data_IF_843140161869
#
_entry.id   IF_843140161869
#
_cell.length_a   1.000
_cell.length_b   1.000
_cell.length_c   1.000
_cell.angle_alpha   90.00
_cell.angle_beta   90.00
_cell.angle_gamma   90.00
#
_symmetry.space_group_name_H-M   'P 1'
#
loop_
_entity.id
_entity.type
_entity.pdbx_description
1 polymer ?
#
# COMPACT_ATOMS: atom_id res chain seq x y z
N UNK A 1 13.20 -6.41 -37.40
CA UNK A 1 14.17 -6.84 -36.50
C UNK A 1 12.89 -5.92 -35.19
N UNK A 2 12.21 -6.68 -34.51
CA UNK A 2 11.37 -6.34 -33.62
C UNK A 2 12.68 -5.10 -32.01
N UNK A 3 12.49 -4.07 -32.09
CA UNK A 3 12.88 -3.03 -31.15
C UNK A 3 12.28 -3.62 -29.69
N UNK A 4 13.33 -3.79 -28.83
CA UNK A 4 13.09 -4.17 -27.33
C UNK A 4 13.33 -2.63 -26.52
N UNK A 5 12.31 -2.10 -26.10
CA UNK A 5 12.84 -0.34 -24.83
C UNK A 5 12.43 -1.12 -23.47
N UNK A 6 13.25 -0.69 -22.70
CA UNK A 6 12.72 -1.03 -21.10
C UNK A 6 12.70 0.27 -20.44
N UNK A 7 11.35 0.64 -19.68
CA UNK A 7 11.12 1.63 -19.02
C UNK A 7 11.83 1.43 -17.96
N UNK A 8 12.74 2.89 -17.30
CA UNK A 8 13.04 3.51 -16.29
C UNK A 8 12.76 4.89 -15.67
N UNK A 9 12.45 4.44 -14.59
CA UNK A 9 12.84 3.29 -13.66
C UNK A 9 11.75 2.22 -13.61
N UNK A 10 12.04 1.09 -13.44
CA UNK A 10 11.36 -0.12 -13.71
C UNK A 10 11.89 -1.67 -12.65
N UNK A 11 10.99 -2.27 -11.58
CA UNK A 11 11.48 -3.24 -10.81
C UNK A 11 11.17 -2.81 -9.47
N UNK A 12 12.03 -3.14 -8.58
CA UNK A 12 12.04 -2.86 -7.65
C UNK A 12 12.06 -1.50 -6.83
N UNK A 13 11.61 -1.45 -5.61
CA UNK A 13 11.63 0.12 -4.72
C UNK A 13 12.05 -0.37 -3.84
N UNK A 14 12.73 0.88 -2.85
CA UNK A 14 13.39 0.82 -1.53
C UNK A 14 12.46 0.37 -0.75
N UNK A 15 11.68 -0.10 -0.31
CA UNK A 15 10.41 -0.83 0.67
C UNK A 15 10.74 -1.92 0.25
N UNK A 16 10.46 -2.23 -0.95
CA UNK A 16 10.81 -3.58 -1.50
C UNK A 16 11.85 -3.98 -0.92
N UNK A 17 13.23 -3.84 -1.63
CA UNK A 17 14.42 -3.88 -1.12
C UNK A 17 14.56 -4.67 0.43
N UNK A 18 14.15 -3.77 0.96
CA UNK A 18 14.40 -3.50 2.45
C UNK A 18 13.23 -4.83 3.28
N UNK A 19 12.13 -5.03 2.84
CA UNK A 19 11.32 -5.94 3.63
C UNK A 19 11.94 -6.97 2.98
N UNK A 20 12.63 -7.36 1.80
CA UNK A 20 13.03 -9.31 1.32
C UNK A 20 14.57 -8.93 2.40
N UNK A 21 15.14 -8.09 2.31
CA UNK A 21 16.40 -7.74 3.52
C UNK A 21 16.15 -8.37 4.46
N UNK A 22 14.91 -7.41 5.32
CA UNK A 22 15.09 -8.26 6.56
C UNK A 22 14.14 -9.62 6.67
N UNK A 23 13.90 -10.34 5.14
CA UNK A 23 13.06 -11.69 5.76
C UNK A 23 14.18 -12.69 5.65
N UNK A 24 15.02 -11.92 4.61
CA UNK A 24 16.86 -12.60 4.68
C UNK A 24 17.32 -12.83 5.52
N UNK A 25 17.77 -11.61 5.79
CA UNK A 25 18.63 -11.34 7.48
C UNK A 25 18.03 -12.13 8.83
N UNK A 26 17.00 -12.51 8.80
CA UNK A 26 16.28 -13.01 9.79
C UNK A 26 16.19 -14.68 9.66
N UNK A 27 16.14 -15.04 8.40
CA UNK A 27 16.46 -16.38 8.50
C UNK A 27 18.22 -16.40 8.60
N UNK A 28 18.97 -15.84 7.98
CA UNK A 28 20.54 -15.72 7.84
C UNK A 28 21.07 -16.22 9.50
N UNK A 29 20.36 -15.12 10.33
CA UNK A 29 20.75 -14.71 11.77
C UNK A 29 20.18 -15.81 13.12
N UNK A 30 18.68 -16.24 12.50
CA UNK A 30 17.75 -16.92 13.68
C UNK A 30 17.20 -18.06 13.11
N UNK A 31 17.91 -18.61 12.02
CA UNK A 31 17.78 -19.81 11.05
C UNK A 31 15.97 -20.25 11.24
N UNK A 32 15.43 -21.39 10.07
CA UNK A 32 14.51 -21.32 10.24
C UNK A 32 13.58 -22.36 11.12
N UNK A 33 12.44 -22.01 11.67
CA UNK A 33 10.99 -21.02 10.69
C UNK A 33 10.88 -19.96 11.18
N UNK A 34 10.96 -19.05 9.88
CA UNK A 34 10.59 -17.39 9.91
C UNK A 34 9.05 -16.96 9.78
N UNK A 35 8.26 -16.32 10.46
CA UNK A 35 6.66 -16.56 9.75
C UNK A 35 6.53 -14.96 9.94
N UNK A 36 5.89 -14.71 8.69
CA UNK A 36 5.54 -13.66 7.94
C UNK A 36 4.53 -13.41 7.83
N UNK A 37 3.98 -12.21 8.68
CA UNK A 37 2.12 -12.06 8.36
C UNK A 37 1.96 -11.54 7.09
N UNK A 38 0.85 -12.14 6.21
CA UNK A 38 1.31 -11.89 4.45
C UNK A 38 2.42 -11.82 3.69
N UNK A 39 2.11 -12.08 2.58
CA UNK A 39 3.42 -12.05 1.48
C UNK A 39 3.95 -10.57 2.18
N UNK A 40 5.37 -10.67 2.09
CA UNK A 40 5.92 -9.70 2.86
C UNK A 40 6.02 -8.31 1.02
N UNK A 41 6.01 -9.22 0.13
CA UNK A 41 5.57 -8.50 -1.21
C UNK A 41 5.02 -9.21 -1.53
N UNK A 42 4.05 -8.42 -2.79
CA UNK A 42 3.12 -9.09 -3.82
C UNK A 42 4.15 -9.38 -5.29
N UNK A 43 4.85 -10.65 -5.19
CA UNK A 43 5.68 -10.93 -5.84
C UNK A 43 6.04 -12.31 -5.98
N UNK A 44 5.16 -13.46 -6.50
CA UNK A 44 5.05 -14.89 -6.14
C UNK A 44 6.66 -16.15 -6.78
N UNK A 45 7.52 -14.95 -7.44
CA UNK A 45 8.86 -15.91 -6.94
C UNK A 45 9.83 -15.49 -6.03
N UNK A 46 9.66 -14.49 -5.83
CA UNK A 46 10.02 -13.84 -4.08
C UNK A 46 9.20 -14.42 -3.12
N UNK A 47 8.13 -14.61 -3.05
CA UNK A 47 7.78 -15.30 -2.06
C UNK A 47 7.84 -16.94 -1.88
N UNK A 48 7.86 -17.48 -3.04
CA UNK A 48 8.16 -19.02 -3.46
C UNK A 48 9.62 -19.04 -2.94
N UNK A 49 10.80 -18.36 -3.02
CA UNK A 49 12.10 -17.85 -2.95
C UNK A 49 12.13 -18.05 -1.48
N UNK A 50 11.89 -17.30 -0.88
CA UNK A 50 11.85 -17.41 0.60
C UNK A 50 11.13 -18.04 1.45
N UNK A 51 10.44 -19.17 0.82
CA UNK A 51 9.51 -20.29 1.05
C UNK A 51 10.50 -21.32 1.38
N UNK A 52 11.30 -21.76 0.15
CA UNK A 52 12.36 -22.26 0.14
C UNK A 52 13.67 -22.43 1.21
N UNK A 53 13.56 -21.25 1.46
CA UNK A 53 14.61 -21.15 2.80
C UNK A 53 14.25 -21.17 4.10
N UNK A 54 12.60 -21.78 4.31
CA UNK A 54 12.07 -21.24 5.47
C UNK A 54 11.29 -20.71 6.14
N UNK A 55 11.03 -19.34 5.59
CA UNK A 55 9.44 -18.61 5.51
C UNK A 55 8.89 -19.28 5.64
N UNK A 56 7.51 -18.92 6.62
CA UNK A 56 6.24 -19.60 6.78
C UNK A 56 5.53 -18.16 6.49
N UNK A 57 4.75 -18.00 5.20
CA UNK A 57 3.73 -17.12 5.33
C UNK A 57 2.59 -17.24 5.80
N UNK A 58 1.64 -16.69 6.74
CA UNK A 58 0.66 -16.98 7.77
C UNK A 58 -0.10 -15.60 7.22
N UNK A 59 -1.63 -15.81 7.36
CA UNK A 59 -2.60 -14.70 7.12
C UNK A 59 -2.44 -14.38 8.29
N UNK A 60 -3.14 -15.00 9.48
CA UNK A 60 -3.24 -14.73 10.76
C UNK A 60 -2.19 -14.73 12.24
N UNK A 61 -2.03 -14.51 12.85
CA UNK A 61 -1.24 -14.62 14.06
C UNK A 61 -1.53 -15.92 14.63
N UNK A 62 -2.67 -16.28 15.13
CA UNK A 62 -2.80 -17.42 15.44
C UNK A 62 -2.03 -18.65 14.99
N UNK A 63 -1.58 -18.27 13.81
CA UNK A 63 -1.06 -19.57 12.88
C UNK A 63 0.66 -19.86 13.36
N UNK A 64 0.91 -18.84 14.07
CA UNK A 64 2.33 -19.06 14.41
C UNK A 64 2.24 -19.03 16.13
N UNK A 65 3.21 -20.50 16.38
CA UNK A 65 3.25 -20.53 17.69
C UNK A 65 4.22 -19.95 18.74
N UNK A 66 3.59 -19.61 19.89
CA UNK A 66 4.17 -18.83 20.62
C UNK A 66 6.08 -19.06 20.51
N UNK A 67 6.67 -17.96 21.32
CA UNK A 67 7.88 -17.66 21.48
C UNK A 67 8.71 -17.71 19.84
N UNK A 68 8.02 -17.73 18.67
CA UNK A 68 8.39 -17.44 17.32
C UNK A 68 9.13 -16.06 17.07
N UNK A 69 9.69 -16.16 15.81
CA UNK A 69 9.57 -14.77 15.39
C UNK A 69 8.44 -14.25 14.01
N UNK A 70 7.94 -13.30 14.51
CA UNK A 70 7.04 -12.66 13.21
C UNK A 70 7.46 -11.26 12.49
N UNK A 71 7.66 -11.70 11.31
CA UNK A 71 7.88 -10.65 10.22
C UNK A 71 6.12 -9.71 9.72
N UNK A 72 5.93 -8.25 10.05
CA UNK A 72 5.22 -7.91 9.50
C UNK A 72 5.65 -7.27 7.95
N UNK A 73 4.84 -7.77 6.78
CA UNK A 73 5.57 -7.22 5.69
C UNK A 73 4.99 -5.64 5.40
N UNK A 74 5.77 -5.33 3.69
CA UNK A 74 5.97 -4.05 3.62
C UNK A 74 4.88 -3.43 3.51
N UNK A 75 3.56 -3.89 3.74
CA UNK A 75 2.23 -3.38 3.37
C UNK A 75 1.78 -2.46 5.00
N UNK A 76 2.61 -2.77 5.66
CA UNK A 76 1.81 -2.53 7.40
C UNK A 76 0.99 -3.38 7.89
N UNK A 77 0.42 -3.34 9.28
CA UNK A 77 -0.36 -3.85 9.59
C UNK A 77 -1.26 -2.83 10.86
N UNK A 78 -2.23 -3.39 10.96
CA UNK A 78 -3.34 -2.11 12.20
C UNK A 78 -2.48 -2.87 13.49
N UNK A 79 -2.86 -1.33 14.29
CA UNK A 79 -2.92 -1.65 15.68
C UNK A 79 -3.01 -2.33 16.60
N UNK A 80 -4.25 -3.35 16.32
CA UNK A 80 -4.80 -4.37 16.68
C UNK A 80 -3.74 -5.31 16.69
N UNK A 81 -3.51 -5.67 15.16
CA UNK A 81 -2.59 -6.55 14.88
C UNK A 81 -1.24 -6.34 15.88
N UNK A 82 -0.31 -5.56 15.62
CA UNK A 82 0.60 -5.18 16.52
C UNK A 82 0.15 -5.65 18.05
N UNK A 83 -0.67 -4.82 18.25
CA UNK A 83 -1.22 -5.61 20.07
C UNK A 83 -1.36 -6.52 20.02
N UNK A 84 -1.90 -7.57 19.27
CA UNK A 84 -1.93 -9.01 19.61
C UNK A 84 -0.75 -9.63 19.76
N UNK A 85 0.56 -9.00 18.78
CA UNK A 85 1.54 -9.91 18.23
C UNK A 85 2.63 -9.51 20.07
N UNK A 86 2.36 -8.79 20.56
CA UNK A 86 2.94 -8.46 21.48
C UNK A 86 2.26 -8.70 22.51
N UNK A 87 1.11 -9.12 22.97
CA UNK A 87 0.40 -9.80 23.95
C UNK A 87 0.76 -10.95 24.00
N UNK A 88 1.48 -11.65 23.03
CA UNK A 88 1.77 -13.61 22.35
C UNK A 88 3.13 -13.00 22.88
N UNK A 89 3.95 -12.53 23.34
CA UNK A 89 4.95 -12.10 23.37
C UNK A 89 5.84 -12.87 22.24
N UNK A 90 5.66 -12.43 20.70
CA UNK A 90 6.28 -12.91 19.55
C UNK A 90 7.78 -11.98 19.24
N UNK A 91 8.48 -12.17 18.90
CA UNK A 91 9.42 -11.37 18.59
C UNK A 91 9.35 -11.20 17.38
N UNK A 92 9.26 -9.50 16.88
CA UNK A 92 8.36 -8.90 16.00
C UNK A 92 9.58 -7.77 15.40
N UNK A 93 9.85 -8.54 13.66
CA UNK A 93 10.30 -7.40 12.81
C UNK A 93 9.92 -6.50 11.84
N UNK A 94 9.54 -5.20 12.13
CA UNK A 94 8.66 -4.26 11.49
C UNK A 94 9.34 -4.21 9.67
N UNK A 95 8.69 -4.71 8.56
CA UNK A 95 9.19 -5.03 7.61
C UNK A 95 8.05 -3.47 6.30
N UNK A 96 7.37 -3.38 7.19
CA UNK A 96 6.17 -1.87 6.92
C UNK A 96 6.98 -1.02 6.25
N UNK A 97 6.95 -0.38 5.24
CA UNK A 97 7.61 0.90 3.91
C UNK A 97 7.46 1.94 5.28
N UNK A 98 8.98 2.93 5.37
CA UNK A 98 8.63 4.01 6.16
C UNK A 98 7.21 4.80 5.31
N UNK A 99 7.07 4.94 3.71
CA UNK A 99 6.05 5.69 3.17
C UNK A 99 5.23 5.30 3.67
N UNK A 100 4.30 3.85 3.64
CA UNK A 100 3.37 3.53 4.71
C UNK A 100 3.37 3.79 6.20
N UNK A 101 4.37 4.13 6.68
CA UNK A 101 4.89 4.52 8.08
C UNK A 101 3.95 5.73 8.43
N UNK A 102 4.56 6.77 7.53
CA UNK A 102 3.95 8.06 7.16
C UNK A 102 2.65 8.24 7.51
N UNK A 103 1.94 7.49 6.03
CA UNK A 103 0.33 7.58 5.61
C UNK A 103 -0.31 7.16 7.41
N UNK A 104 0.28 5.90 8.66
CA UNK A 104 -0.18 5.30 9.46
C UNK A 104 0.19 6.66 10.43
N UNK A 105 1.03 6.94 10.44
CA UNK A 105 1.29 8.01 11.22
C UNK A 105 0.23 9.29 10.93
N UNK A 106 0.16 9.92 10.27
CA UNK A 106 -1.09 10.97 9.57
C UNK A 106 -2.33 10.39 9.84
N UNK A 107 -2.65 8.92 10.09
CA UNK A 107 -4.08 9.00 10.14
C UNK A 107 -4.63 8.71 11.44
N UNK A 108 -3.05 8.09 12.38
CA UNK A 108 -3.50 8.16 13.80
C UNK A 108 -3.45 9.25 14.69
N UNK A 109 -2.48 10.63 14.00
CA UNK A 109 -2.71 12.22 14.42
C UNK A 109 -3.83 12.31 14.22
N UNK A 110 -4.28 12.64 12.81
CA UNK A 110 -5.72 13.33 12.86
C UNK A 110 -7.19 12.71 13.34
N UNK A 111 -7.35 10.81 13.55
CA UNK A 111 -7.80 10.38 14.16
C UNK A 111 -8.01 11.47 15.73
N UNK A 112 -6.63 11.50 16.68
CA UNK A 112 -6.75 11.71 17.34
C UNK A 112 -6.78 13.58 17.96
N UNK A 113 -7.06 14.06 17.38
CA UNK A 113 -7.32 15.69 16.87
C UNK A 113 -8.57 16.01 16.80
N UNK A 114 -9.39 14.48 16.47
CA UNK A 114 -10.67 14.86 16.20
C UNK A 114 -10.89 14.42 14.80
N UNK A 115 -10.51 14.45 13.38
CA UNK A 115 -11.27 14.38 12.23
C UNK A 115 -10.94 13.48 12.15
N UNK A 116 -12.76 13.79 11.55
CA UNK A 116 -12.97 12.16 10.38
C UNK A 116 -12.55 12.07 9.37
N UNK A 117 -11.10 10.94 8.34
CA UNK A 117 -9.96 10.65 7.74
C UNK A 117 -11.10 9.87 6.91
N UNK A 118 -10.75 10.66 5.65
CA UNK A 118 -10.96 9.58 4.55
C UNK A 118 -9.66 8.81 3.74
N UNK A 119 -10.07 7.83 3.45
CA UNK A 119 -8.79 7.30 2.63
C UNK A 119 -9.35 6.94 1.47
N UNK A 120 -8.54 7.15 0.63
CA UNK A 120 -8.76 6.55 -0.63
C UNK A 120 -7.87 5.35 -0.93
N UNK A 121 -8.26 4.52 -1.04
CA UNK A 121 -7.76 3.08 -1.23
C UNK A 121 -8.04 1.62 -1.88
N UNK A 122 -7.70 0.81 -2.45
CA UNK A 122 -8.32 -0.52 -2.79
C UNK A 122 -9.40 -0.77 -1.54
N UNK A 123 -10.81 -1.30 -1.40
CA UNK A 123 -10.69 -2.27 -0.71
C UNK A 123 -10.21 -3.74 -0.53
N UNK A 124 -10.11 -4.08 0.79
CA UNK A 124 -9.13 -5.32 1.08
C UNK A 124 -8.22 -5.46 0.78
N UNK A 125 -7.08 -4.31 0.25
CA UNK A 125 -5.92 -4.20 -0.09
C UNK A 125 -5.25 -4.58 1.58
N UNK A 126 -4.13 -5.14 2.04
CA UNK A 126 -3.43 -5.31 2.88
C UNK A 126 -2.72 -3.50 3.12
N UNK A 127 -2.55 -2.74 2.86
CA UNK A 127 -2.38 -1.86 3.03
C UNK A 127 -3.51 -0.68 3.55
N UNK A 128 -4.42 -0.96 2.83
CA UNK A 128 -5.75 -0.08 3.65
C UNK A 128 -6.16 -0.32 4.84
N UNK A 129 -6.45 -2.01 4.62
CA UNK A 129 -6.46 -2.77 6.60
C UNK A 129 -5.91 -2.02 7.09
N UNK A 130 -4.97 -2.52 7.10
CA UNK A 130 -3.43 -1.56 7.83
C UNK A 130 -3.69 -0.02 8.24
N UNK A 131 -4.42 0.57 7.23
CA UNK A 131 -4.44 2.28 7.62
C UNK A 131 -5.55 2.69 7.86
N UNK A 132 -6.65 1.57 8.26
CA UNK A 132 -8.05 1.89 8.56
C UNK A 132 -7.65 1.39 9.73
N UNK A 133 -6.90 0.51 10.16
CA UNK A 133 -6.68 -0.07 11.52
C UNK A 133 -5.72 0.67 12.61
N UNK A 134 -5.71 2.10 12.40
CA UNK A 134 -4.76 3.34 12.60
C UNK A 134 -5.58 3.82 13.49
N UNK A 135 -6.67 4.49 12.69
CA UNK A 135 -7.64 5.54 13.49
C UNK A 135 -8.07 4.67 14.68
N UNK A 136 -7.82 5.02 15.89
CA UNK A 136 -8.08 5.18 16.95
C UNK A 136 -8.49 5.87 18.12
N UNK A 137 -9.98 6.50 18.15
CA UNK A 137 -10.47 7.59 19.23
C UNK A 137 -11.30 6.75 20.46
N UNK A 138 -11.03 7.34 21.49
CA UNK A 138 -11.55 7.17 22.66
C UNK A 138 -13.04 8.11 23.07
N UNK A 139 -13.25 8.72 21.69
CA UNK A 139 -14.48 9.92 21.40
C UNK A 139 -14.93 8.85 20.30
N UNK A 140 -16.39 8.78 20.34
CA UNK A 140 -17.44 8.27 18.89
C UNK A 140 -17.38 9.02 17.68
N UNK A 141 -16.52 9.84 17.93
CA UNK A 141 -16.79 11.24 17.02
C UNK A 141 -15.81 10.90 15.88
N UNK A 142 -14.54 10.38 16.00
CA UNK A 142 -13.40 10.22 14.95
C UNK A 142 -13.63 8.61 14.30
N UNK A 143 -13.46 9.07 13.22
CA UNK A 143 -13.82 7.82 12.15
C UNK A 143 -12.92 7.96 10.85
N UNK A 144 -12.75 6.71 10.60
CA UNK A 144 -12.20 6.47 9.31
C UNK A 144 -13.07 5.95 7.85
N UNK A 145 -12.91 6.77 7.17
CA UNK A 145 -14.32 6.16 5.55
C UNK A 145 -13.15 5.74 4.90
N UNK A 146 -13.85 4.83 4.16
CA UNK A 146 -12.60 4.03 2.29
C UNK A 146 -13.61 4.30 1.67
N UNK A 147 -13.07 5.41 0.54
CA UNK A 147 -13.70 5.47 -0.98
C UNK A 147 -12.71 4.97 -2.35
N UNK A 148 -13.04 4.26 -3.17
CA UNK A 148 -12.60 3.94 -4.22
C UNK A 148 -12.45 4.78 -5.50
N UNK A 149 -13.79 5.65 -5.81
CA UNK A 149 -14.45 6.35 -6.71
C UNK A 149 -14.81 7.25 -6.43
N UNK A 150 -15.14 8.68 -7.58
CA UNK A 150 -15.71 10.00 -7.07
C UNK A 150 -16.76 9.71 -6.80
N UNK A 151 -17.74 8.35 -7.02
CA UNK A 151 -19.31 8.20 -6.50
C UNK A 151 -19.34 8.01 -5.10
N UNK A 152 -18.38 7.36 -4.95
CA UNK A 152 -18.45 6.89 -3.08
C UNK A 152 -18.30 8.34 -2.44
N UNK A 153 -17.64 9.25 -2.75
CA UNK A 153 -17.38 10.61 -2.27
C UNK A 153 -18.73 10.85 -2.29
N UNK A 154 -19.78 11.00 -2.85
CA UNK A 154 -21.29 11.33 -2.75
C UNK A 154 -21.96 10.46 -1.84
N UNK A 155 -21.50 9.08 -1.26
CA UNK A 155 -22.26 8.78 -0.36
C UNK A 155 -22.01 8.73 0.75
N UNK A 156 -20.40 9.27 1.09
CA UNK A 156 -19.84 9.78 2.41
C UNK A 156 -20.99 10.42 3.08
N UNK A 157 -21.15 10.02 4.49
CA UNK A 157 -21.90 10.52 5.84
C UNK A 157 -20.88 11.02 6.83
N UNK A 158 -20.57 12.32 6.65
CA UNK A 158 -19.63 12.84 7.59
C UNK A 158 -20.42 13.81 8.49
N UNK A 159 -19.81 13.71 9.82
CA UNK A 159 -20.31 14.58 10.54
C UNK A 159 -20.28 15.66 11.05
N UNK A 160 -18.76 16.53 10.78
CA UNK A 160 -18.65 17.44 10.92
C UNK A 160 -17.64 17.85 9.68
N UNK A 161 -18.23 18.53 8.80
CA UNK A 161 -17.52 18.85 7.60
C UNK A 161 -16.37 19.88 7.59
N UNK A 162 -16.55 20.45 8.78
CA UNK A 162 -15.02 21.71 9.18
C UNK A 162 -13.65 20.55 10.07
N UNK A 163 -14.19 19.53 10.21
CA UNK A 163 -12.91 18.73 10.35
C UNK A 163 -12.74 16.92 9.50
N UNK A 164 -12.33 17.26 8.50
CA UNK A 164 -12.15 16.62 7.78
C UNK A 164 -10.76 16.34 6.56
N UNK A 165 -10.44 15.01 7.20
CA UNK A 165 -9.01 14.54 6.19
C UNK A 165 -9.06 13.68 5.44
N UNK A 166 -8.00 14.01 4.28
CA UNK A 166 -7.93 12.92 3.60
C UNK A 166 -6.29 12.40 3.22
N UNK A 167 -6.33 11.42 3.35
CA UNK A 167 -5.10 10.34 2.88
C UNK A 167 -4.78 8.93 1.45
N UNK A 168 -4.09 8.99 1.16
CA UNK A 168 -3.75 7.89 0.11
C UNK A 168 -3.76 6.50 0.15
N UNK A 169 -3.89 5.53 -0.11
CA UNK A 169 -2.84 4.06 -0.35
C UNK A 169 -1.71 4.81 -1.38
N UNK A 170 -0.89 4.26 -0.86
CA UNK A 170 0.82 4.61 -1.80
C UNK A 170 0.75 4.10 -3.11
N UNK A 171 -0.06 3.01 -3.42
CA UNK A 171 0.54 2.38 -4.86
C UNK A 171 -1.30 2.66 -6.07
N UNK A 172 -1.90 3.58 -5.69
CA UNK A 172 -2.93 4.36 -6.75
C UNK A 172 -2.40 4.81 -7.66
N UNK A 173 -3.40 4.58 -8.87
CA UNK A 173 -3.52 4.91 -10.20
C UNK A 173 -3.52 6.95 -9.92
N UNK A 174 -2.16 7.84 -10.22
CA UNK A 174 -2.32 9.06 -9.63
C UNK A 174 -3.42 9.88 -10.53
N UNK A 175 -3.77 9.59 -12.08
CA UNK A 175 -5.24 9.92 -12.48
C UNK A 175 -6.03 9.92 -11.77
N UNK A 176 -6.65 8.59 -11.62
CA UNK A 176 -7.67 8.58 -11.01
C UNK A 176 -7.97 8.70 -9.70
N UNK A 177 -6.81 8.99 -8.82
CA UNK A 177 -6.89 9.68 -7.59
C UNK A 177 -6.99 10.78 -7.34
N UNK A 178 -6.80 11.65 -8.67
CA UNK A 178 -6.86 13.30 -8.45
C UNK A 178 -8.28 13.41 -8.90
N UNK A 179 -8.74 12.92 -9.82
CA UNK A 179 -10.35 12.79 -10.10
C UNK A 179 -11.33 12.71 -8.49
N UNK A 180 -11.25 11.46 -8.12
CA UNK A 180 -11.12 11.16 -6.30
C UNK A 180 -11.19 12.71 -5.65
N UNK A 181 -9.93 13.15 -5.35
CA UNK A 181 -9.13 14.14 -4.59
C UNK A 181 -10.15 15.44 -4.90
N UNK A 182 -10.77 15.12 -6.47
CA UNK A 182 -11.29 16.93 -7.13
C UNK A 182 -12.29 16.74 -6.28
N UNK A 183 -13.33 15.42 -6.23
CA UNK A 183 -14.77 15.65 -5.56
C UNK A 183 -14.75 15.19 -4.28
N UNK A 184 -13.93 15.04 -3.30
CA UNK A 184 -13.71 15.24 -2.01
C UNK A 184 -13.64 17.24 -2.04
N UNK A 185 -12.57 17.71 -2.70
CA UNK A 185 -12.29 18.76 -2.46
C UNK A 185 -13.72 20.42 -3.19
N UNK A 186 -14.11 19.90 -3.98
CA UNK A 186 -15.66 20.11 -4.19
C UNK A 186 -16.89 19.97 -2.97
N UNK A 187 -16.79 18.64 -2.44
CA UNK A 187 -17.45 18.86 -1.05
C UNK A 187 -17.11 19.09 -0.28
N UNK A 188 -16.37 19.07 0.38
CA UNK A 188 -15.56 19.30 1.93
C UNK A 188 -14.76 20.10 1.14
N UNK A 189 -15.18 21.77 1.37
CA UNK A 189 -14.02 22.74 0.80
C UNK A 189 -12.74 22.99 1.67
N UNK A 190 -12.96 22.44 3.00
CA UNK A 190 -12.01 22.74 4.03
C UNK A 190 -11.17 21.40 4.22
N UNK A 191 -11.62 20.62 3.39
CA UNK A 191 -10.88 19.28 3.74
C UNK A 191 -9.29 19.02 3.77
N UNK A 192 -8.95 18.98 4.84
CA UNK A 192 -6.98 19.14 4.90
C UNK A 192 -6.64 17.33 4.20
N UNK A 193 -5.53 17.42 4.18
CA UNK A 193 -4.35 16.59 2.91
C UNK A 193 -3.01 16.82 2.98
N UNK A 194 -2.43 15.41 2.50
CA UNK A 194 -1.02 16.00 1.62
C UNK A 194 -1.17 17.14 0.76
N UNK A 195 -0.08 17.94 0.22
CA UNK A 195 -0.22 19.01 -0.66
C UNK A 195 -0.74 18.65 -2.00
N UNK A 196 -0.58 17.13 -2.46
CA UNK A 196 -0.76 16.66 -3.56
C UNK A 196 -1.86 15.22 -3.24
N UNK A 197 -1.12 13.80 -2.52
CA UNK A 197 -1.25 12.76 -2.24
C UNK A 197 -0.46 12.14 -1.62
N UNK A 198 -0.67 11.14 -1.17
CA UNK A 198 0.74 10.08 -0.27
C UNK A 198 1.11 8.94 -1.60
N UNK A 199 0.87 9.02 -2.78
CA UNK A 199 1.12 7.68 -3.62
C UNK A 199 2.87 7.93 -3.59
N UNK A 200 3.37 7.06 -3.65
CA UNK A 200 5.16 7.24 -2.91
C UNK A 200 5.47 7.31 -4.81
N UNK A 201 7.17 7.73 -4.31
CA UNK A 201 8.11 8.48 -5.73
C UNK A 201 7.68 7.16 -6.72
N UNK A 202 7.38 6.23 -6.11
CA UNK A 202 8.16 4.63 -6.89
C UNK A 202 7.18 4.41 -7.39
N UNK A 203 6.09 4.24 -7.34
CA UNK A 203 4.92 4.69 -8.49
C UNK A 203 4.80 5.57 -9.17
N UNK A 204 4.69 6.85 -8.48
CA UNK A 204 4.70 8.04 -9.64
C UNK A 204 5.62 7.42 -10.99
N UNK A 205 7.02 7.39 -10.41
CA UNK A 205 7.76 7.71 -11.66
C UNK A 205 8.47 6.33 -12.58
N UNK A 206 7.06 5.18 -11.99
CA UNK A 206 6.73 4.13 -12.60
C UNK A 206 5.74 4.14 -13.77
N UNK A 207 4.68 4.93 -13.10
CA UNK A 207 3.72 5.19 -13.90
C UNK A 207 3.89 6.44 -15.21
N UNK A 208 5.01 7.32 -14.96
CA UNK A 208 5.35 7.93 -15.85
C UNK A 208 6.58 7.43 -16.84
N UNK A 209 6.96 6.31 -16.49
CA UNK A 209 8.29 5.30 -17.31
C UNK A 209 7.02 4.70 -18.12
N UNK A 210 6.20 4.23 -17.38
CA UNK A 210 5.22 2.94 -18.91
C UNK A 210 4.53 4.29 -19.80
N UNK A 211 3.64 5.58 -19.28
CA UNK A 211 3.17 6.21 -20.04
C UNK A 211 3.95 6.17 -21.58
N UNK A 212 4.78 7.24 -20.89
CA UNK A 212 6.37 6.83 -22.07
C UNK A 212 6.93 6.29 -22.61
N UNK A 213 7.10 4.92 -22.52
CA UNK A 213 6.81 3.58 -23.00
C UNK A 213 6.09 3.50 -23.86
N UNK A 214 4.52 3.71 -23.31
CA UNK A 214 3.38 3.02 -24.29
C UNK A 214 3.36 3.84 -25.21
N UNK A 215 3.76 5.22 -25.52
CA UNK A 215 3.56 6.08 -26.57
C UNK A 215 4.94 5.43 -27.96
N UNK A 216 5.82 4.55 -26.76
CA UNK A 216 6.70 4.26 -28.05
C UNK A 216 6.30 2.58 -28.51
N UNK A 217 5.71 1.72 -27.91
CA UNK A 217 5.62 0.52 -28.46
C UNK A 217 4.12 0.09 -28.98
N UNK A 218 3.93 -0.89 -29.97
CA UNK A 218 2.63 -1.37 -30.17
C UNK A 218 2.56 -2.64 -28.62
N UNK A 219 2.92 -3.32 -28.23
CA UNK A 219 3.36 -4.11 -27.25
C UNK A 219 4.09 -3.26 -25.60
N UNK A 220 3.50 -3.57 -25.02
CA UNK A 220 3.77 -3.60 -23.30
C UNK A 220 3.98 -4.51 -22.40
N UNK A 221 4.60 -4.81 -22.15
CA UNK A 221 4.61 -6.48 -21.21
C UNK A 221 5.65 -5.46 -19.71
N UNK A 222 4.23 -5.89 -18.46
CA UNK A 222 4.61 -5.46 -17.36
C UNK A 222 4.65 -6.82 -16.44
N UNK A 223 5.62 -7.00 -15.96
CA UNK A 223 6.31 -8.41 -15.57
C UNK A 223 6.16 -7.86 -13.79
N UNK A 224 5.04 -8.53 -13.27
CA UNK A 224 4.21 -8.50 -11.76
C UNK A 224 3.33 -9.78 -11.58
N UNK A 225 2.74 -9.45 -10.08
CA UNK A 225 2.04 -10.72 -9.65
C UNK A 225 0.66 -10.00 -9.68
N UNK A 226 -0.29 -10.94 -10.40
CA UNK A 226 -1.38 -10.35 -10.24
C UNK A 226 -2.30 -9.42 -9.20
N UNK A 227 -1.76 -10.10 -7.69
CA UNK A 227 -1.99 -9.33 -6.73
C UNK A 227 -1.41 -8.26 -6.05
N UNK A 228 -0.37 -7.33 -7.54
CA UNK A 228 0.19 -6.32 -7.29
C UNK A 228 -0.27 -5.25 -7.57
N UNK A 229 -1.07 -4.69 -6.19
CA UNK A 229 -1.81 -3.27 -7.25
C UNK A 229 -1.23 -2.34 -8.15
N UNK A 230 0.42 -2.25 -7.88
CA UNK A 230 1.12 -1.19 -8.59
C UNK A 230 1.41 -1.72 -10.12
N UNK A 231 1.57 -3.30 -10.18
CA UNK A 231 1.85 -3.78 -11.68
C UNK A 231 0.24 -3.33 -12.63
N UNK A 232 -0.89 -3.66 -11.51
CA UNK A 232 -1.44 -3.65 -12.47
C UNK A 232 -2.01 -2.20 -12.65
N UNK A 233 -1.52 -1.07 -12.26
CA UNK A 233 -1.72 0.10 -12.40
C UNK A 233 -1.08 0.08 -13.82
N UNK A 234 0.39 -0.25 -13.63
CA UNK A 234 1.07 0.15 -15.32
C UNK A 234 0.14 -0.55 -16.02
N UNK A 235 -0.10 -1.56 -15.95
CA UNK A 235 -0.94 -2.23 -17.27
C UNK A 235 -1.87 -1.59 -17.70
N UNK A 236 -3.00 -1.27 -16.57
CA UNK A 236 -4.15 -0.48 -17.17
C UNK A 236 -3.57 0.86 -18.07
N UNK A 237 -2.16 1.74 -17.25
CA UNK A 237 -2.24 3.02 -17.84
C UNK A 237 -1.67 2.79 -19.26
N UNK A 238 -0.80 1.65 -19.38
CA UNK A 238 -0.13 1.50 -20.80
C UNK A 238 -1.23 1.02 -21.96
N UNK A 239 -2.61 -0.09 -21.24
CA UNK A 239 -3.67 -0.41 -22.42
C UNK A 239 -4.57 1.13 -22.44
N UNK A 240 -4.36 1.90 -21.43
CA UNK A 240 -5.43 3.74 -21.92
C UNK A 240 -4.71 4.33 -22.47
N UNK A 241 -3.09 4.39 -22.50
CA UNK A 241 -2.26 5.45 -23.81
C UNK A 241 -2.77 4.65 -24.79
N UNK A 242 -2.97 5.59 -26.13
CA UNK A 242 -2.60 5.92 -27.23
C UNK A 242 -1.40 5.12 -28.01
N UNK A 243 -1.08 4.12 -29.07
CA UNK A 243 -0.23 3.84 -29.49
C UNK A 243 0.18 4.66 -30.37
N UNK A 244 1.54 4.38 -30.08
CA UNK A 244 2.41 5.28 -31.65
C UNK A 244 1.26 5.44 -33.05
N UNK A 245 1.33 6.82 -33.78
CA UNK A 245 0.80 6.53 -35.00
C UNK A 245 1.91 5.62 -35.64
N UNK A 246 0.79 5.36 -36.49
CA UNK A 246 1.43 4.24 -37.32
C UNK A 246 2.58 5.05 -38.78
#
# INVERSE_FOLDING_TARGET
MSKIILANPRGFCAGVDRAIEIVQRALDMLGAPIYVRHEVVHNRFVVESLRQRGAIFVDELSDIPDGNTVIFSAHGVSQTVRQEAQRRDLRIFDATCPLVTKVHLEVARRCRDGYEVILIGHRGHPEVVGTMGQCRSKEESARIHLVVTPSDVEQLQISDSSRVAFVTQTTLSIDDTALVIAALQQRFPNIEGPKKNDICYATQNRQDAVKELAEQCDLVLVVGSPNSSNSNRLCEIAKNTPPPPI
#
